data_IF_579509055071
#
_entry.id   IF_579509055071
#
_cell.length_a   1.000
_cell.length_b   1.000
_cell.length_c   1.000
_cell.angle_alpha   90.00
_cell.angle_beta   90.00
_cell.angle_gamma   90.00
#
_symmetry.space_group_name_H-M   'P 1'
#
loop_
_entity.id
_entity.type
_entity.pdbx_description
1 polymer ?
#
# COMPACT_ATOMS: atom_id res chain seq x y z
N UNK A 1 -13.02 4.48 -1.68
CA UNK A 1 -11.32 3.81 -0.96
C UNK A 1 -11.57 2.62 -0.14
N UNK A 2 -11.32 1.28 -0.82
CA UNK A 2 -11.32 0.18 0.15
C UNK A 2 -10.18 0.72 1.13
N UNK A 3 -10.89 -0.09 2.40
CA UNK A 3 -10.13 0.00 3.40
C UNK A 3 -10.27 -1.51 3.83
N UNK A 4 -9.09 -2.56 4.45
CA UNK A 4 -8.55 -4.01 4.44
C UNK A 4 -7.78 -3.57 5.59
N UNK A 5 -7.92 -5.00 6.68
CA UNK A 5 -7.03 -5.58 7.37
C UNK A 5 -5.70 -6.63 6.91
N UNK A 6 -4.70 -6.03 6.84
CA UNK A 6 -3.60 -7.04 5.77
C UNK A 6 -3.90 -8.35 6.93
N UNK A 7 -3.34 -9.29 6.14
CA UNK A 7 -3.73 -10.71 6.45
C UNK A 7 -2.07 -10.97 6.32
N UNK A 8 -1.88 -12.46 6.98
CA UNK A 8 -0.66 -12.62 7.41
C UNK A 8 0.55 -12.79 5.56
N UNK A 9 -0.37 -13.27 4.40
CA UNK A 9 0.11 -13.27 3.63
C UNK A 9 0.33 -11.66 2.71
N UNK A 10 -0.48 -10.77 3.04
CA UNK A 10 0.13 -9.88 2.48
C UNK A 10 1.21 -9.14 3.21
N UNK A 11 1.28 -9.25 4.82
CA UNK A 11 2.20 -8.74 5.27
C UNK A 11 3.65 -9.35 4.96
N UNK A 12 3.48 -10.72 4.35
CA UNK A 12 4.89 -11.44 3.80
C UNK A 12 5.12 -11.00 2.49
N UNK A 13 4.54 -10.68 1.74
CA UNK A 13 4.74 -9.91 0.58
C UNK A 13 5.24 -8.25 0.66
N UNK A 14 4.55 -7.81 1.91
CA UNK A 14 5.34 -6.61 1.90
C UNK A 14 6.63 -6.40 2.41
N UNK A 15 6.78 -7.62 3.36
CA UNK A 15 8.21 -7.84 3.93
C UNK A 15 9.44 -8.24 3.37
N UNK A 16 9.06 -8.99 2.17
CA UNK A 16 10.05 -9.92 0.74
C UNK A 16 9.83 -8.06 0.13
N UNK A 17 9.05 -7.70 -0.13
CA UNK A 17 9.07 -6.85 -0.90
C UNK A 17 10.22 -5.67 -0.76
N UNK A 18 9.83 -5.19 1.00
CA UNK A 18 10.94 -4.36 1.55
C UNK A 18 12.84 -4.53 1.33
N UNK A 19 12.63 -6.07 1.48
CA UNK A 19 13.73 -6.58 1.55
C UNK A 19 14.65 -6.40 0.24
N UNK A 20 13.91 -6.57 -0.61
CA UNK A 20 14.43 -6.49 -2.00
C UNK A 20 14.08 -5.27 -3.17
N UNK A 21 13.98 -4.04 -1.73
CA UNK A 21 13.84 -2.83 -2.07
C UNK A 21 12.94 -2.40 -3.36
N UNK A 22 11.77 -3.67 -2.96
CA UNK A 22 10.51 -2.86 -3.88
C UNK A 22 9.59 -2.77 -3.69
N UNK A 23 9.83 -1.54 -2.55
CA UNK A 23 9.03 -0.67 -2.08
C UNK A 23 9.53 0.78 -1.76
N UNK A 24 8.79 1.82 -1.79
CA UNK A 24 9.35 3.05 -1.51
C UNK A 24 8.11 3.53 -0.16
N UNK A 25 8.34 4.16 0.78
CA UNK A 25 7.71 4.26 1.94
C UNK A 25 8.09 5.86 2.60
N UNK A 26 6.93 6.65 2.78
CA UNK A 26 6.94 8.06 3.56
C UNK A 26 6.19 8.69 2.30
N UNK A 27 6.26 9.84 2.43
CA UNK A 27 5.64 10.85 1.77
C UNK A 27 6.64 10.87 0.67
N UNK A 28 7.57 11.91 0.78
CA UNK A 28 8.03 12.06 -0.35
C UNK A 28 8.80 10.82 -1.21
N UNK A 29 8.98 10.04 -0.88
CA UNK A 29 9.51 8.99 -1.36
C UNK A 29 7.86 8.26 -2.34
N UNK A 30 7.13 8.33 -1.38
CA UNK A 30 5.73 7.45 -2.59
C UNK A 30 5.48 8.73 -2.99
N UNK A 31 5.33 9.92 -3.10
CA UNK A 31 5.45 10.82 -4.44
C UNK A 31 6.17 10.99 -5.71
N UNK A 32 7.51 10.38 -5.24
CA UNK A 32 8.43 10.64 -6.51
C UNK A 32 8.04 9.35 -7.54
N UNK A 33 8.05 8.29 -6.65
CA UNK A 33 7.49 7.07 -7.30
C UNK A 33 5.83 6.87 -7.73
N UNK A 34 5.05 7.76 -7.37
CA UNK A 34 3.88 7.88 -8.02
C UNK A 34 3.92 8.93 -9.83
N UNK A 35 4.35 9.78 -9.27
CA UNK A 35 4.88 10.90 -10.51
C UNK A 35 5.85 9.89 -11.82
N UNK A 36 6.79 9.35 -10.99
CA UNK A 36 7.54 8.88 -12.04
C UNK A 36 6.85 7.73 -13.11
N UNK A 37 5.82 7.54 -12.67
CA UNK A 37 5.13 6.39 -12.70
C UNK A 37 5.32 4.54 -13.03
N UNK A 38 6.45 4.53 -11.52
CA UNK A 38 6.97 3.49 -11.12
C UNK A 38 6.08 3.24 -9.96
N UNK A 39 5.02 3.19 -9.00
CA UNK A 39 4.06 3.17 -8.15
C UNK A 39 3.22 1.87 -9.09
N UNK A 40 3.12 0.75 -8.43
CA UNK A 40 2.12 -0.07 -9.18
C UNK A 40 0.81 -0.21 -7.79
N UNK A 41 1.13 0.08 -6.92
CA UNK A 41 0.12 0.08 -5.43
C UNK A 41 0.54 0.64 -4.62
N UNK A 42 -0.34 1.36 -4.15
CA UNK A 42 -0.22 2.76 -2.81
C UNK A 42 -1.08 1.93 -1.73
N UNK A 43 -0.33 1.65 -0.75
CA UNK A 43 -1.19 1.72 0.57
C UNK A 43 -1.00 2.77 1.51
N UNK A 44 -1.77 3.14 2.62
CA UNK A 44 -1.81 4.00 3.31
C UNK A 44 -2.17 3.50 4.37
N UNK A 45 -2.16 4.06 5.77
CA UNK A 45 -2.54 3.26 6.94
C UNK A 45 -3.50 4.17 7.34
N UNK A 46 -4.98 3.28 7.95
CA UNK A 46 -5.87 4.37 8.00
C UNK A 46 -6.07 5.53 9.21
N UNK A 47 -4.91 5.15 10.22
CA UNK A 47 -4.49 6.50 11.34
C UNK A 47 -3.73 7.52 10.39
N UNK A 48 -3.60 7.23 9.47
CA UNK A 48 -2.76 8.73 8.94
C UNK A 48 -3.82 9.93 8.50
N UNK A 49 -3.36 11.16 8.55
CA UNK A 49 -4.27 12.31 8.84
C UNK A 49 -4.61 12.43 7.44
N UNK A 50 -5.98 13.08 7.72
CA UNK A 50 -7.19 12.91 6.18
C UNK A 50 -6.45 14.01 5.54
N UNK A 51 -5.24 14.77 5.32
CA UNK A 51 -4.52 15.25 4.62
C UNK A 51 -3.88 14.86 3.80
N UNK A 52 -3.39 13.76 4.43
CA UNK A 52 -2.31 12.52 3.85
C UNK A 52 -3.16 11.56 3.10
N UNK A 53 -3.83 10.90 3.79
CA UNK A 53 -5.16 10.13 3.04
C UNK A 53 -5.81 10.76 1.42
N UNK A 54 -6.27 12.33 1.50
CA UNK A 54 -6.38 13.05 0.33
C UNK A 54 -5.38 12.99 -0.58
N UNK A 55 -4.24 13.13 -0.12
CA UNK A 55 -3.02 13.85 -0.88
C UNK A 55 -2.55 12.56 -1.57
N UNK A 56 -2.52 11.33 -0.89
CA UNK A 56 -2.20 10.15 -1.75
C UNK A 56 -3.46 9.57 -2.63
N UNK A 57 -4.26 9.50 -2.33
CA UNK A 57 -5.51 8.99 -3.16
C UNK A 57 -5.79 9.65 -4.27
N UNK A 58 -5.51 11.32 -4.31
CA UNK A 58 -5.73 11.94 -5.48
C UNK A 58 -4.69 11.94 -6.25
N UNK A 59 -3.47 11.32 -5.83
CA UNK A 59 -2.26 11.50 -6.99
C UNK A 59 -2.60 9.61 -7.36
N UNK A 60 -2.82 9.13 -6.50
CA UNK A 60 -3.09 7.62 -7.35
C UNK A 60 -4.17 7.29 -7.95
N UNK A 61 -4.77 8.00 -7.93
CA UNK A 61 -6.26 8.45 -9.07
C UNK A 61 -6.13 8.65 -10.30
N UNK A 62 -5.05 9.86 -9.81
CA UNK A 62 -4.43 11.03 -11.29
C UNK A 62 -3.59 10.51 -11.91
N UNK A 63 -2.83 8.85 -11.57
CA UNK A 63 -2.30 8.46 -12.09
C UNK A 63 -2.18 6.88 -12.39
N UNK A 64 -3.39 6.25 -12.17
CA UNK A 64 -4.16 5.06 -12.39
C UNK A 64 -3.57 4.34 -11.31
N UNK A 65 -2.93 4.42 -9.84
CA UNK A 65 -2.58 3.35 -9.35
C UNK A 65 -3.76 2.92 -8.39
N UNK A 66 -3.58 1.23 -7.78
CA UNK A 66 -4.62 1.18 -7.44
C UNK A 66 -4.30 1.47 -5.75
N UNK A 67 -5.21 2.44 -5.41
CA UNK A 67 -4.83 2.68 -3.61
C UNK A 67 -5.66 2.25 -2.56
N UNK A 68 -5.18 1.65 -1.33
CA UNK A 68 -6.40 0.83 -0.16
C UNK A 68 -5.68 1.52 0.85
N UNK A 69 -6.57 1.68 1.74
CA UNK A 69 -6.08 2.26 3.26
C UNK A 69 -6.00 0.61 4.30
N UNK A 70 -5.09 0.72 4.74
CA UNK A 70 -4.59 -0.37 5.63
C UNK A 70 -5.15 -0.14 7.44
N UNK A 71 -5.76 -1.31 7.85
CA UNK A 71 -6.13 -0.82 9.02
C UNK A 71 -4.99 -0.93 10.12
N UNK A 72 -4.96 -0.29 11.12
CA UNK A 72 -4.06 -0.65 12.19
C UNK A 72 -2.40 0.02 11.81
N UNK A 73 -1.78 -0.30 12.52
CA UNK A 73 -0.09 0.17 12.45
C UNK A 73 0.88 -1.15 11.47
N UNK A 74 -0.42 -2.35 11.22
CA UNK A 74 0.13 -3.23 10.15
C UNK A 74 0.92 -3.07 8.66
N UNK A 75 0.81 -1.48 8.15
CA UNK A 75 1.56 -1.55 7.05
C UNK A 75 2.72 -1.03 7.42
N UNK A 76 3.28 -0.50 8.07
CA UNK A 76 4.56 0.09 8.95
C UNK A 76 5.44 -1.23 9.49
N UNK A 77 4.77 -2.01 10.46
CA UNK A 77 5.34 -2.99 10.75
C UNK A 77 5.82 -3.92 10.21
N UNK A 78 4.97 -4.42 8.93
CA UNK A 78 5.19 -5.06 7.53
C UNK A 78 6.24 -4.81 6.98
N UNK A 79 6.79 -3.77 7.09
CA UNK A 79 8.23 -3.06 5.86
C UNK A 79 9.54 -3.00 6.88
N UNK A 80 9.27 -3.02 8.70
CA UNK A 80 10.07 -2.85 9.22
C UNK A 80 10.46 -1.22 9.85
N UNK A 81 9.26 -0.55 8.96
CA UNK A 81 9.30 0.65 9.74
C UNK A 81 8.05 1.53 9.77
N UNK A 82 7.76 1.16 11.38
CA UNK A 82 6.78 1.35 12.31
C UNK A 82 6.36 2.75 12.11
N UNK A 83 6.93 3.58 11.79
CA UNK A 83 6.52 5.22 11.72
C UNK A 83 5.80 5.37 10.39
N UNK A 84 6.11 4.58 9.62
CA UNK A 84 5.71 4.73 8.25
C UNK A 84 3.91 4.47 8.11
N UNK A 85 3.58 6.00 6.99
CA UNK A 85 1.67 5.70 7.37
C UNK A 85 1.65 5.92 5.57
N UNK A 86 2.70 5.53 4.61
CA UNK A 86 1.88 5.28 3.37
C UNK A 86 3.21 4.67 2.72
N UNK A 87 3.08 3.96 2.11
CA UNK A 87 3.89 2.77 1.27
C UNK A 87 3.30 2.83 -0.42
N UNK A 88 4.52 2.37 -1.14
CA UNK A 88 4.42 1.62 -2.61
C UNK A 88 4.86 0.80 -2.75
N UNK A 89 4.27 0.10 -3.27
CA UNK A 89 5.05 -1.32 -3.80
C UNK A 89 5.52 -0.89 -5.70
N UNK A 90 6.50 -1.36 -5.92
CA UNK A 90 7.32 -1.08 -6.88
C UNK A 90 7.66 -1.82 -8.24
N UNK A 91 6.88 -2.99 -7.58
CA UNK A 91 7.44 -4.81 -8.67
C UNK A 91 6.04 -5.24 -8.35
N UNK A 92 5.68 -5.04 -9.94
CA UNK A 92 4.18 -5.52 -10.35
C UNK A 92 4.11 -7.23 -10.23
N UNK A 93 4.91 -7.72 -9.63
CA UNK A 93 5.02 -9.10 -9.36
C UNK A 93 4.25 -9.27 -8.20
N UNK A 94 4.98 -8.44 -6.90
CA UNK A 94 4.28 -8.08 -5.60
C UNK A 94 3.17 -7.53 -5.79
N UNK A 95 2.98 -6.13 -6.28
CA UNK A 95 1.86 -5.44 -6.27
C UNK A 95 0.26 -6.66 -6.89
N UNK A 96 0.26 -7.10 -7.83
CA UNK A 96 -0.28 -8.06 -8.64
C UNK A 96 -0.71 -9.52 -7.42
N UNK A 97 0.04 -10.38 -6.77
CA UNK A 97 0.24 -10.73 -5.87
C UNK A 97 -0.96 -9.92 -4.64
N UNK A 98 -0.98 -8.84 -3.89
CA UNK A 98 -1.05 -8.46 -3.03
C UNK A 98 -2.25 -8.14 -3.03
N UNK A 99 -2.62 -7.16 -4.57
CA UNK A 99 -4.54 -7.21 -5.21
C UNK A 99 -4.76 -8.20 -5.34
N UNK A 100 -4.35 -9.24 -5.81
CA UNK A 100 -5.19 -10.66 -5.83
C UNK A 100 -5.46 -11.10 -3.76
N UNK A 101 -4.68 -11.27 -3.11
CA UNK A 101 -5.08 -11.40 -2.40
C UNK A 101 -6.08 -10.45 -1.16
N UNK A 102 -5.86 -9.14 -1.64
CA UNK A 102 -7.18 -8.11 -1.52
C UNK A 102 -8.12 -8.65 -2.06
N UNK A 103 -8.33 -8.38 -3.45
CA UNK A 103 -9.77 -9.01 -3.65
C UNK A 103 -10.48 -10.32 -3.25
N UNK A 104 -9.49 -11.12 -3.00
CA UNK A 104 -10.11 -12.58 -2.23
C UNK A 104 -10.54 -11.85 -0.47
N UNK A 105 -10.06 -11.26 0.12
CA UNK A 105 -10.30 -10.06 1.31
C UNK A 105 -11.90 -9.93 1.03
N UNK A 106 -12.07 -9.21 0.40
CA UNK A 106 -13.50 -8.41 -0.46
C UNK A 106 -14.70 -9.53 -0.58
N UNK A 107 -14.01 -10.66 -1.25
CA UNK A 107 -14.86 -11.50 -1.61
C UNK A 107 -15.43 -12.23 -0.22
N UNK A 108 -14.98 -12.58 0.47
CA UNK A 108 -15.19 -13.30 2.11
C UNK A 108 -15.73 -12.42 2.37
N UNK A 109 -15.97 -11.04 2.80
CA UNK A 109 -16.45 -9.94 3.18
C UNK A 109 -18.24 -9.66 3.18
N UNK A 110 -18.03 -10.44 1.33
CA UNK A 110 -19.36 -10.12 0.77
C UNK A 110 -20.33 -11.15 1.15
N UNK A 111 -20.00 -12.09 2.16
CA UNK A 111 -20.86 -13.70 2.32
C UNK A 111 -21.54 -13.02 3.07
#
# INVERSE_FOLDING_TARGET
MDKITANAKIKAYLGFAAKTRSIASGADAVEQAIRAGKAKLVLICSQASNATIERFSFASSTHSVKCVLVEDEALGQAIGKPERKVVCVLDSKFATAIINEINLIDLGDKK
#
